data_IF_414858574584
#
_entry.id   IF_414858574584
#
_cell.length_a   1.000
_cell.length_b   1.000
_cell.length_c   1.000
_cell.angle_alpha   90.00
_cell.angle_beta   90.00
_cell.angle_gamma   90.00
#
_symmetry.space_group_name_H-M   'P 1'
#
loop_
_entity.id
_entity.type
_entity.pdbx_description
1 polymer ?
#
# COMPACT_ATOMS: atom_id res chain seq x y z
N UNK A 1 -2.18 1.35 19.66
CA UNK A 1 -1.37 1.75 19.39
C UNK A 1 -1.97 3.17 18.53
N UNK A 2 -3.03 3.06 18.72
CA UNK A 2 -3.15 4.27 17.26
C UNK A 2 -3.03 5.75 17.07
N UNK A 3 -2.56 6.10 18.69
CA UNK A 3 -1.61 7.71 18.41
C UNK A 3 -0.63 7.19 17.18
N UNK A 4 0.52 6.12 18.00
CA UNK A 4 1.51 6.19 16.97
C UNK A 4 1.50 5.99 15.71
N UNK A 5 0.21 4.74 15.36
CA UNK A 5 -0.28 4.66 13.84
C UNK A 5 -0.16 6.18 12.95
N UNK A 6 -1.11 6.85 14.32
CA UNK A 6 -1.49 8.03 13.25
C UNK A 6 -0.45 9.17 13.08
N UNK A 7 0.60 9.01 14.00
CA UNK A 7 1.58 9.95 13.72
C UNK A 7 3.03 9.65 12.55
N UNK A 8 2.93 8.29 12.49
CA UNK A 8 3.19 7.63 10.98
C UNK A 8 2.64 8.02 9.70
N UNK A 9 1.23 8.01 9.73
CA UNK A 9 0.80 8.37 8.56
C UNK A 9 0.67 9.61 8.23
N UNK A 10 0.77 10.72 9.10
CA UNK A 10 0.72 12.11 8.98
C UNK A 10 2.53 12.76 8.78
N UNK A 11 2.90 11.81 9.20
CA UNK A 11 4.56 12.05 8.19
C UNK A 11 4.09 11.49 7.05
N UNK A 12 3.73 10.50 7.06
CA UNK A 12 3.80 9.89 5.25
C UNK A 12 3.02 11.00 4.83
N UNK A 13 1.89 11.70 4.89
CA UNK A 13 1.18 12.23 3.97
C UNK A 13 2.02 13.70 4.00
N UNK A 14 2.69 14.38 5.01
CA UNK A 14 3.47 15.42 4.73
C UNK A 14 4.28 15.19 3.70
N UNK A 15 5.53 13.85 3.63
CA UNK A 15 6.88 13.49 2.60
C UNK A 15 5.82 13.56 1.36
N UNK A 16 4.50 13.21 1.33
CA UNK A 16 3.96 12.82 0.21
C UNK A 16 3.52 14.12 -0.97
N UNK A 17 3.14 15.01 0.10
CA UNK A 17 3.10 16.45 -0.72
C UNK A 17 4.37 16.59 -1.00
N UNK A 18 5.22 17.11 -0.15
CA UNK A 18 6.59 17.65 -0.27
C UNK A 18 7.32 17.03 -1.36
N UNK A 19 7.48 15.75 -1.93
CA UNK A 19 7.93 15.08 -2.65
C UNK A 19 7.19 14.59 -4.06
N UNK A 20 6.23 15.96 -4.50
CA UNK A 20 5.58 16.08 -5.37
C UNK A 20 4.05 14.83 -5.86
N UNK A 21 4.01 14.42 -4.71
CA UNK A 21 2.46 13.64 -4.66
C UNK A 21 1.12 14.08 -3.93
N UNK A 22 0.87 15.27 -3.69
CA UNK A 22 0.20 15.89 -3.35
C UNK A 22 -1.49 15.49 -3.31
N UNK A 23 -1.86 14.73 -4.22
CA UNK A 23 -3.46 14.26 -4.24
C UNK A 23 -3.35 12.91 -3.86
N UNK A 24 -2.18 12.13 -3.66
CA UNK A 24 -2.90 10.49 -3.66
C UNK A 24 -3.81 10.60 -2.51
N UNK A 25 -2.97 10.99 -0.94
CA UNK A 25 -3.66 11.12 0.16
C UNK A 25 -4.31 12.21 0.89
N UNK A 26 -3.31 13.51 0.45
CA UNK A 26 -3.86 14.63 0.86
C UNK A 26 -3.36 14.72 2.36
N UNK A 27 -4.11 15.60 2.97
CA UNK A 27 -3.81 15.93 4.57
C UNK A 27 -4.47 14.73 5.38
N UNK A 28 -5.86 14.53 4.63
CA UNK A 28 -6.49 13.42 5.42
C UNK A 28 -7.09 12.10 5.36
N UNK A 29 -6.38 11.79 4.31
CA UNK A 29 -6.35 10.63 4.36
C UNK A 29 -5.44 9.64 4.24
N UNK A 30 -5.21 8.38 5.31
CA UNK A 30 -6.04 7.61 5.90
C UNK A 30 -6.35 8.66 7.05
N UNK A 31 -7.58 8.50 7.62
CA UNK A 31 -8.26 9.68 8.84
C UNK A 31 -8.36 8.20 9.93
N UNK A 32 -8.57 8.46 11.16
CA UNK A 32 -8.59 8.05 12.56
C UNK A 32 -9.38 6.57 12.30
N UNK A 33 -10.83 7.01 11.99
CA UNK A 33 -11.67 6.01 11.87
C UNK A 33 -11.38 4.97 11.01
N UNK A 34 -10.39 5.46 10.08
CA UNK A 34 -10.38 4.39 8.64
C UNK A 34 -9.09 2.89 9.36
N UNK A 35 -8.19 3.85 10.00
CA UNK A 35 -7.74 3.03 10.58
C UNK A 35 -8.04 2.31 12.29
N UNK A 36 -9.05 2.79 12.83
CA UNK A 36 -9.62 1.86 13.72
C UNK A 36 -9.87 1.16 13.29
N UNK A 37 -10.83 0.70 11.86
CA UNK A 37 -11.46 -0.04 10.93
C UNK A 37 -10.16 -1.26 10.84
N UNK A 38 -9.23 -0.79 10.46
CA UNK A 38 -8.48 -1.41 10.00
C UNK A 38 -7.70 -2.48 10.79
N UNK A 39 -7.80 -2.04 12.44
CA UNK A 39 -7.44 -2.41 13.61
C UNK A 39 -8.96 -3.65 13.84
N UNK A 40 -9.74 -3.08 14.05
CA UNK A 40 -11.12 -4.10 14.07
C UNK A 40 -10.96 -5.03 13.47
N UNK A 41 -10.75 -4.75 12.37
CA UNK A 41 -10.71 -5.95 11.05
C UNK A 41 -9.31 -7.03 11.02
N UNK A 42 -8.35 -6.78 12.32
CA UNK A 42 -7.56 -7.66 12.20
C UNK A 42 -6.31 -7.04 10.82
N UNK A 43 -6.33 -6.49 9.77
CA UNK A 43 -5.86 -6.13 8.37
C UNK A 43 -4.55 -5.30 9.08
N UNK A 44 -4.57 -4.33 10.11
CA UNK A 44 -3.69 -3.43 10.23
C UNK A 44 -2.23 -4.32 11.23
N UNK A 45 -1.47 -3.87 10.26
CA UNK A 45 0.06 -4.62 10.53
C UNK A 45 0.79 -3.35 10.67
N UNK A 46 2.10 -4.17 11.82
CA UNK A 46 3.09 -3.03 12.21
C UNK A 46 4.35 -3.33 11.68
N UNK A 47 5.36 -2.75 11.07
CA UNK A 47 6.74 -3.30 11.45
C UNK A 47 7.72 -2.15 12.15
N UNK A 48 8.14 -2.97 13.01
CA UNK A 48 8.52 -2.68 14.05
C UNK A 48 10.47 -3.11 14.42
N UNK A 49 11.06 -2.04 15.23
CA UNK A 49 12.14 -3.31 16.20
C UNK A 49 12.41 -2.81 17.34
N UNK A 50 13.85 -2.96 18.22
CA UNK A 50 13.49 -2.53 19.62
C UNK A 50 13.71 -0.99 19.66
N UNK A 51 13.93 0.18 18.76
CA UNK A 51 12.93 1.71 18.47
C UNK A 51 11.96 1.82 18.48
N UNK A 52 11.41 0.71 18.44
CA UNK A 52 9.61 1.18 18.05
C UNK A 52 8.90 0.78 16.78
N UNK A 53 8.16 1.21 16.44
CA UNK A 53 7.02 0.89 15.57
C UNK A 53 7.96 1.67 14.01
N UNK A 54 8.18 1.66 13.17
CA UNK A 54 8.66 2.38 12.00
C UNK A 54 7.77 2.33 10.56
N UNK A 55 7.02 1.69 10.86
CA UNK A 55 6.40 1.40 9.46
C UNK A 55 4.79 0.58 10.04
N UNK A 56 3.90 1.15 9.43
CA UNK A 56 2.22 0.26 9.19
C UNK A 56 2.14 -0.02 8.05
N UNK A 57 0.86 -1.01 7.87
CA UNK A 57 0.19 -1.12 6.40
C UNK A 57 -0.92 -2.11 6.69
N UNK A 58 -1.95 -1.66 5.52
CA UNK A 58 -3.24 -2.73 5.95
C UNK A 58 -3.09 -3.64 4.67
N UNK A 59 -3.11 -5.24 5.14
CA UNK A 59 -3.19 -6.12 4.58
C UNK A 59 -4.34 -6.73 4.51
N UNK A 60 -5.22 -7.28 2.91
CA UNK A 60 -6.23 -7.55 2.91
C UNK A 60 -6.16 -9.03 1.85
N UNK A 61 -6.94 -9.91 2.63
CA UNK A 61 -6.92 -11.07 1.73
C UNK A 61 -8.71 -10.86 1.52
N UNK A 62 -8.70 -11.07 0.33
CA UNK A 62 -10.12 -11.69 -0.19
C UNK A 62 -10.00 -10.48 -1.67
N UNK A 63 -11.08 -10.18 -2.52
CA UNK A 63 -11.25 -9.72 -3.77
C UNK A 63 -11.20 -7.56 -3.25
N UNK A 64 -10.49 -7.11 -3.94
CA UNK A 64 -10.85 -5.93 -3.84
C UNK A 64 -11.82 -4.94 -4.76
N UNK A 65 -12.69 -4.28 -4.32
CA UNK A 65 -14.22 -3.45 -5.23
C UNK A 65 -13.02 -2.98 -6.40
N UNK A 66 -12.19 -2.00 -6.03
CA UNK A 66 -11.41 -1.38 -7.13
C UNK A 66 -10.28 -1.87 -7.96
N UNK A 67 -10.54 -3.51 -7.77
CA UNK A 67 -9.13 -4.15 -8.45
C UNK A 67 -10.34 -4.88 -9.80
N UNK A 68 -11.47 -4.72 -9.35
CA UNK A 68 -12.82 -5.86 -10.50
C UNK A 68 -12.82 -5.05 -11.51
N UNK A 69 -12.07 -3.87 -12.34
CA UNK A 69 -12.29 -3.39 -13.27
C UNK A 69 -10.89 -2.65 -13.61
N UNK A 70 -10.20 -2.86 -14.16
CA UNK A 70 -9.12 -2.99 -15.18
C UNK A 70 -9.01 -2.33 -16.53
N UNK A 71 -8.30 -1.00 -16.94
CA UNK A 71 -8.51 -0.79 -18.10
C UNK A 71 -6.86 -0.54 -18.60
N UNK A 72 -6.59 -0.12 -20.14
CA UNK A 72 -5.23 -0.22 -20.87
C UNK A 72 -4.66 -1.20 -20.23
N UNK A 73 -5.25 -2.68 -20.16
CA UNK A 73 -4.34 -3.85 -19.29
C UNK A 73 -5.15 -4.97 -18.90
N UNK A 74 -4.48 -5.85 -18.44
CA UNK A 74 -4.93 -6.88 -17.67
C UNK A 74 -4.35 -6.98 -16.41
N UNK A 75 -5.05 -7.70 -15.33
CA UNK A 75 -4.12 -8.44 -14.25
C UNK A 75 -3.76 -9.56 -14.66
N UNK A 76 -2.91 -9.82 -13.85
CA UNK A 76 -1.87 -11.64 -14.48
C UNK A 76 -2.41 -12.56 -14.30
N UNK A 77 -3.83 -12.91 -13.55
CA UNK A 77 -4.43 -13.96 -13.77
C UNK A 77 -5.76 -14.18 -12.73
N UNK A 78 -6.59 -14.45 -12.38
CA UNK A 78 -7.74 -14.45 -11.87
C UNK A 78 -7.81 -15.15 -10.38
N UNK A 79 -6.45 -15.55 -10.31
CA UNK A 79 -6.20 -16.01 -8.85
C UNK A 79 -6.73 -15.35 -7.21
N UNK A 80 -7.21 -16.19 -6.73
CA UNK A 80 -6.57 -15.05 -5.26
C UNK A 80 -5.35 -14.37 -5.23
N UNK A 81 -5.71 -12.92 -4.57
CA UNK A 81 -4.58 -12.70 -4.24
C UNK A 81 -4.76 -11.80 -2.80
N UNK A 82 -3.65 -11.03 -2.43
CA UNK A 82 -3.10 -10.59 -0.91
C UNK A 82 -3.03 -9.14 -2.15
N UNK A 83 -3.21 -7.82 -0.93
CA UNK A 83 -3.83 -6.90 -1.12
C UNK A 83 -2.83 -5.83 -0.19
N UNK A 84 -1.76 -5.26 -0.63
CA UNK A 84 -1.23 -4.15 0.29
C UNK A 84 -1.78 -2.58 -0.05
N UNK A 85 -2.47 -2.24 1.43
CA UNK A 85 -3.18 -1.03 1.19
C UNK A 85 -2.09 0.32 2.71
N UNK A 86 -2.23 1.71 2.27
CA UNK A 86 -2.01 2.40 3.05
C UNK A 86 -0.94 1.79 3.73
N UNK A 87 0.37 1.76 3.07
CA UNK A 87 1.89 1.66 3.32
C UNK A 87 2.34 2.58 4.05
N UNK A 88 2.98 3.27 4.92
CA UNK A 88 3.75 3.90 5.96
C UNK A 88 4.76 3.97 6.39
N UNK A 89 5.24 4.92 6.44
CA UNK A 89 7.14 4.71 7.14
C UNK A 89 7.03 6.36 7.90
N UNK A 90 8.01 6.19 8.83
CA UNK A 90 8.50 7.00 10.07
C UNK A 90 9.48 7.86 9.38
N UNK A 91 9.92 7.75 8.30
CA UNK A 91 11.22 8.21 7.49
C UNK A 91 12.48 7.47 8.67
N UNK A 92 12.32 6.72 9.10
CA UNK A 92 13.65 6.59 10.28
C UNK A 92 14.48 4.77 10.05
N UNK A 93 13.45 4.34 9.12
CA UNK A 93 14.03 2.61 8.60
C UNK A 93 13.77 2.67 7.47
N UNK A 94 14.59 2.00 6.10
CA UNK A 94 14.65 1.70 5.24
C UNK A 94 14.03 0.24 5.12
N UNK A 95 13.72 0.49 3.42
CA UNK A 95 13.42 -0.74 3.31
C UNK A 95 11.93 -1.47 3.88
N UNK A 96 11.14 -0.77 4.27
CA UNK A 96 9.83 -0.99 4.53
C UNK A 96 8.61 -1.81 3.52
N UNK A 97 9.22 -1.38 2.78
CA UNK A 97 8.23 -2.16 0.94
C UNK A 97 8.75 -3.58 0.83
N UNK A 98 9.90 -3.99 1.25
CA UNK A 98 10.40 -5.15 1.01
C UNK A 98 10.08 -6.23 2.66
N UNK A 99 9.83 -5.28 3.66
CA UNK A 99 9.40 -6.01 4.37
C UNK A 99 8.17 -6.62 4.66
N UNK A 100 7.23 -5.64 4.09
CA UNK A 100 5.75 -5.74 3.94
C UNK A 100 6.05 -6.89 3.33
N UNK A 101 6.32 -7.08 1.91
CA UNK A 101 6.28 -7.98 0.89
C UNK A 101 7.18 -9.42 1.47
N UNK A 102 7.78 -9.64 1.88
CA UNK A 102 7.98 -10.81 2.60
C UNK A 102 7.10 -11.44 3.72
N UNK A 103 6.70 -10.52 4.43
CA UNK A 103 5.43 -11.02 5.54
C UNK A 103 4.65 -11.38 4.25
N UNK A 104 4.30 -10.99 3.58
CA UNK A 104 3.06 -11.34 2.50
C UNK A 104 3.38 -12.74 1.30
N UNK A 105 4.82 -12.51 1.42
CA UNK A 105 4.87 -14.08 0.42
C UNK A 105 5.16 -15.22 0.94
N UNK A 106 5.15 -14.95 2.70
CA UNK A 106 5.08 -16.70 3.77
C UNK A 106 3.03 -16.78 3.26
N UNK A 107 2.59 -16.33 2.99
CA UNK A 107 1.20 -16.10 3.19
C UNK A 107 0.49 -16.59 1.63
N UNK A 108 0.91 -15.71 0.85
CA UNK A 108 0.51 -16.04 -0.58
C UNK A 108 1.70 -15.23 -1.60
N UNK A 109 1.91 -16.25 -2.60
CA UNK A 109 2.96 -15.54 -4.03
C UNK A 109 1.65 -14.44 -4.68
N UNK A 110 0.50 -14.45 -4.93
CA UNK A 110 0.23 -13.91 -5.93
C UNK A 110 -0.77 -12.35 -4.55
N UNK A 111 0.35 -11.34 -4.87
CA UNK A 111 -0.19 -10.10 -4.72
C UNK A 111 -0.38 -8.92 -5.79
N UNK A 112 -1.37 -7.97 -5.15
CA UNK A 112 -1.88 -6.82 -5.84
C UNK A 112 -1.52 -5.47 -5.27
N UNK A 113 -0.95 -4.56 -5.94
CA UNK A 113 -0.44 -2.92 -5.03
C UNK A 113 -1.15 -2.01 -6.23
N UNK A 114 -1.51 -0.98 -6.04
CA UNK A 114 -1.71 0.02 -7.16
C UNK A 114 -0.57 1.30 -6.29
N UNK A 115 -0.40 2.56 -7.33
CA UNK A 115 0.00 3.74 -6.46
C UNK A 115 -0.43 4.96 -7.52
N UNK A 116 -0.17 6.20 -6.93
CA UNK A 116 -0.14 7.24 -8.25
C UNK A 116 0.85 7.92 -8.66
N UNK A 117 0.08 8.33 -10.17
CA UNK A 117 0.96 8.62 -11.33
C UNK A 117 2.29 9.62 -10.76
N UNK A 118 1.84 10.19 -9.61
CA UNK A 118 2.79 10.98 -9.21
C UNK A 118 3.90 10.54 -7.99
N UNK A 119 3.72 9.40 -7.47
CA UNK A 119 4.23 9.10 -6.56
C UNK A 119 5.67 7.87 -7.07
N UNK A 120 6.33 8.44 -7.48
CA UNK A 120 7.79 7.72 -8.41
C UNK A 120 8.43 6.85 -7.42
N UNK A 121 8.47 7.12 -6.27
CA UNK A 121 9.23 6.46 -5.20
C UNK A 121 8.70 5.36 -5.13
N UNK A 122 7.47 4.56 -4.81
CA UNK A 122 6.76 3.77 -4.54
C UNK A 122 6.60 3.24 -5.86
N UNK A 123 6.43 3.78 -7.00
CA UNK A 123 6.23 2.99 -8.53
C UNK A 123 8.15 2.13 -8.56
N UNK A 124 8.93 3.04 -8.09
CA UNK A 124 10.08 2.15 -8.48
C UNK A 124 10.18 1.14 -7.41
N UNK A 125 10.13 1.09 -6.28
CA UNK A 125 9.96 0.15 -5.09
C UNK A 125 9.32 -0.94 -5.43
N UNK A 126 7.73 -0.50 -6.11
CA UNK A 126 7.16 -1.75 -6.28
C UNK A 126 7.98 -2.44 -7.66
N UNK A 127 8.62 -1.76 -8.84
CA UNK A 127 8.97 -2.36 -9.53
C UNK A 127 10.63 -2.94 -9.91
N UNK A 128 10.84 -2.63 -8.89
CA UNK A 128 12.49 -3.04 -8.61
C UNK A 128 12.25 -4.70 -7.58
N UNK A 129 11.06 -4.58 -6.91
CA UNK A 129 10.40 -6.09 -6.22
C UNK A 129 9.49 -6.61 -6.90
N UNK A 130 9.97 -6.98 -8.17
CA UNK A 130 9.22 -8.01 -9.07
C UNK A 130 7.82 -7.52 -9.33
N UNK A 131 6.95 -6.44 -9.33
CA UNK A 131 6.17 -6.30 -9.69
C UNK A 131 5.93 -5.69 -11.27
N UNK A 132 4.76 -6.74 -11.76
CA UNK A 132 4.69 -6.14 -13.35
C UNK A 132 3.32 -4.85 -13.12
N UNK A 133 3.60 -4.10 -14.08
CA UNK A 133 2.91 -3.23 -14.46
C UNK A 133 1.26 -3.71 -15.09
N UNK A 134 0.26 -3.39 -14.94
CA UNK A 134 -0.56 -4.85 -15.27
C UNK A 134 -1.60 -3.43 -16.14
N UNK A 135 -2.03 -2.03 -15.83
CA UNK A 135 -3.09 -1.06 -16.23
C UNK A 135 -3.32 -0.35 -15.24
N UNK A 136 -4.29 -0.02 -15.51
CA UNK A 136 -5.08 1.68 -14.31
C UNK A 136 -6.64 0.92 -13.79
N UNK A 137 -6.26 1.07 -12.65
CA UNK A 137 -8.00 1.17 -11.32
C UNK A 137 -7.85 2.55 -11.23
N UNK A 138 -9.23 2.66 -10.85
CA UNK A 138 -9.98 3.95 -9.80
C UNK A 138 -10.04 3.44 -8.86
N UNK A 139 -9.69 4.46 -7.65
CA UNK A 139 -9.72 4.84 -6.46
C UNK A 139 -11.48 4.80 -5.76
N UNK A 140 -11.77 4.93 -4.83
CA UNK A 140 -13.08 5.05 -4.64
C UNK A 140 -13.69 6.31 -4.68
N UNK A 141 -12.57 7.54 -4.77
CA UNK A 141 -12.64 8.22 -5.10
C UNK A 141 -12.91 9.53 -6.43
N UNK A 142 -12.51 7.85 -7.60
CA UNK A 142 -12.50 8.01 -8.66
C UNK A 142 -11.47 8.61 -9.69
N UNK A 143 -10.00 8.36 -8.71
CA UNK A 143 -8.65 9.26 -9.48
C UNK A 143 -7.53 7.97 -10.01
N UNK A 144 -7.42 7.76 -11.06
CA UNK A 144 -6.91 7.04 -11.22
C UNK A 144 -5.22 6.32 -10.20
N UNK A 145 -5.08 5.00 -10.25
CA UNK A 145 -3.99 4.22 -10.13
C UNK A 145 -3.33 3.64 -10.70
N UNK A 146 -2.38 3.46 -11.01
CA UNK A 146 -1.55 2.34 -11.64
C UNK A 146 -1.20 1.03 -11.17
N UNK A 147 -1.77 0.38 -11.66
CA UNK A 147 -1.97 -1.08 -10.80
C UNK A 147 -0.77 -2.61 -11.48
N UNK A 148 -0.61 -2.90 -10.35
CA UNK A 148 0.65 -3.55 -10.55
C UNK A 148 0.39 -5.32 -9.63
N UNK A 149 0.86 -6.05 -10.40
CA UNK A 149 0.90 -7.40 -9.54
C UNK A 149 2.27 -8.20 -9.61
N UNK A 150 2.24 -9.19 -8.65
CA UNK A 150 3.28 -9.61 -8.65
C UNK A 150 2.80 -11.40 -8.02
N UNK A 151 3.44 -12.62 -9.12
CA UNK A 151 2.79 -13.68 -9.04
C UNK A 151 4.55 -14.78 -8.29
N UNK A 152 3.63 -15.85 -7.89
CA UNK A 152 5.42 -16.42 -7.73
C UNK A 152 6.83 -16.23 -8.13
N UNK A 153 7.65 -16.15 -7.32
CA UNK A 153 8.80 -15.71 -7.80
C UNK A 153 10.07 -15.95 -7.15
#
# INVERSE_FOLDING_TARGET
DLEQIMKIYRYAQDYMIESGNPTQWGHFYPDADLIKSDIDQNVCKLIYDENGIHGVFALFDGAEPTYKHIEGGNWLNEGPYLTIHRLAGDGQAHGLFSCALDYCKNISSNIRVDTHADNKTMQRLIEKNGFTKCGTIYAKNGTARIAYQRTAS
#
